data_IF_644544436472
#
_entry.id   IF_644544436472
#
_cell.length_a   1.000
_cell.length_b   1.000
_cell.length_c   1.000
_cell.angle_alpha   90.00
_cell.angle_beta   90.00
_cell.angle_gamma   90.00
#
_symmetry.space_group_name_H-M   'P 1'
#
loop_
_entity.id
_entity.type
_entity.pdbx_description
1 polymer ?
#
# COMPACT_ATOMS: atom_id res chain seq x y z
N UNK A 1 -14.77 -13.86 27.86
CA UNK A 1 -13.55 -13.73 26.38
C UNK A 1 -11.98 -14.44 26.72
N UNK A 2 -11.75 -14.00 27.41
CA UNK A 2 -10.29 -14.21 27.71
C UNK A 2 -9.60 -15.71 28.17
N UNK A 3 -10.86 -16.09 28.87
CA UNK A 3 -10.66 -17.89 29.81
C UNK A 3 -10.70 -18.76 27.94
N UNK A 4 -11.51 -18.30 27.31
CA UNK A 4 -11.99 -19.21 26.20
C UNK A 4 -10.57 -18.74 24.86
N UNK A 5 -9.72 -17.68 24.82
CA UNK A 5 -8.69 -17.28 24.23
C UNK A 5 -7.32 -18.36 24.95
N UNK A 6 -7.34 -18.57 26.29
CA UNK A 6 -6.20 -18.98 26.47
C UNK A 6 -6.46 -20.48 26.48
N UNK A 7 -7.86 -20.99 26.57
CA UNK A 7 -7.98 -22.82 26.46
C UNK A 7 -7.74 -22.82 24.94
N UNK A 8 -8.12 -22.29 24.09
CA UNK A 8 -8.25 -22.57 22.35
C UNK A 8 -6.75 -22.11 21.94
N UNK A 9 -5.99 -21.07 22.84
CA UNK A 9 -4.81 -20.92 22.09
C UNK A 9 -3.58 -22.15 22.83
N UNK A 10 -3.67 -22.78 23.76
CA UNK A 10 -3.55 -24.29 24.29
C UNK A 10 -3.42 -25.12 23.61
N UNK A 11 -4.35 -25.25 22.67
CA UNK A 11 -4.70 -26.65 22.02
C UNK A 11 -4.47 -26.23 20.50
N UNK A 12 -4.33 -24.90 20.04
CA UNK A 12 -3.98 -25.09 18.70
C UNK A 12 -2.11 -24.40 18.59
N UNK A 13 -1.25 -24.72 19.88
CA UNK A 13 -0.40 -23.87 19.85
C UNK A 13 0.50 -22.91 20.09
N UNK A 14 -0.47 -21.85 19.93
CA UNK A 14 0.16 -20.65 19.99
C UNK A 14 0.00 -19.66 21.34
N UNK A 15 0.41 -18.53 21.13
CA UNK A 15 -0.04 -17.30 22.31
C UNK A 15 -1.46 -17.02 22.40
N UNK A 16 -2.10 -16.96 23.56
CA UNK A 16 -3.28 -16.34 24.07
C UNK A 16 -3.42 -14.97 23.54
N UNK A 17 -2.42 -14.15 23.16
CA UNK A 17 -2.24 -12.80 22.43
C UNK A 17 -2.07 -12.80 21.12
N UNK A 18 -1.33 -13.57 20.38
CA UNK A 18 -1.73 -13.85 18.97
C UNK A 18 -2.95 -14.54 18.38
N UNK A 19 -3.80 -15.44 19.23
CA UNK A 19 -5.44 -15.65 18.85
C UNK A 19 -5.81 -14.43 19.35
N UNK A 20 -5.71 -13.84 20.06
CA UNK A 20 -6.51 -12.53 20.20
C UNK A 20 -6.24 -11.66 19.12
N UNK A 21 -5.66 -11.47 18.77
CA UNK A 21 -4.86 -10.51 17.69
C UNK A 21 -5.32 -10.94 16.09
N UNK A 22 -5.19 -12.20 15.76
CA UNK A 22 -6.35 -12.71 14.86
C UNK A 22 -7.69 -12.29 14.81
N UNK A 23 -8.13 -12.60 15.99
CA UNK A 23 -9.86 -12.37 16.60
C UNK A 23 -9.65 -11.12 16.28
N UNK A 24 -9.53 -10.29 16.30
CA UNK A 24 -9.69 -8.83 16.54
C UNK A 24 -9.41 -8.28 15.35
N UNK A 25 -8.32 -8.75 13.89
CA UNK A 25 -8.34 -8.55 12.91
C UNK A 25 -9.54 -9.36 12.31
N UNK A 26 -9.92 -10.39 12.43
CA UNK A 26 -11.08 -10.82 11.65
C UNK A 26 -12.26 -10.29 11.61
N UNK A 27 -12.67 -9.72 13.09
CA UNK A 27 -13.94 -8.42 12.90
C UNK A 27 -13.86 -7.85 12.63
N UNK A 28 -12.61 -7.17 12.33
CA UNK A 28 -12.31 -5.81 11.24
C UNK A 28 -12.51 -6.22 9.61
N UNK A 29 -11.95 -7.51 9.30
CA UNK A 29 -12.12 -7.72 8.21
C UNK A 29 -13.19 -8.10 7.79
N UNK A 30 -14.70 -8.73 8.74
CA UNK A 30 -16.02 -8.83 8.57
C UNK A 30 -16.43 -7.55 8.78
N UNK A 31 -16.20 -6.61 9.17
CA UNK A 31 -16.71 -5.18 9.33
C UNK A 31 -17.47 -5.08 10.92
N UNK A 32 -17.00 -5.94 11.42
CA UNK A 32 -17.60 -5.78 13.04
C UNK A 32 -16.50 -5.24 13.87
N UNK A 33 -15.59 -4.78 13.84
CA UNK A 33 -15.42 -3.42 14.71
C UNK A 33 -14.75 -2.56 13.51
N UNK A 34 -14.25 -1.41 14.03
CA UNK A 34 -13.86 -0.53 13.66
C UNK A 34 -12.63 -0.23 12.54
N UNK A 35 -11.93 -0.35 11.92
CA UNK A 35 -10.49 -0.76 11.20
C UNK A 35 -10.51 -0.73 9.88
N UNK A 36 -9.04 -0.55 9.18
CA UNK A 36 -9.10 -0.47 7.54
C UNK A 36 -8.65 -2.19 7.66
N UNK A 37 -9.56 -2.90 6.76
CA UNK A 37 -9.29 -4.52 6.22
C UNK A 37 -7.81 -4.78 5.93
N UNK A 38 -7.60 -5.71 6.19
CA UNK A 38 -6.27 -6.33 5.44
C UNK A 38 -5.91 -6.07 3.47
N UNK A 39 -7.48 -6.48 3.24
CA UNK A 39 -7.68 -5.79 1.47
C UNK A 39 -7.26 -4.20 1.38
N UNK A 40 -7.73 -3.72 2.39
CA UNK A 40 -7.96 -2.25 2.21
C UNK A 40 -6.02 -1.84 2.09
N UNK A 41 -5.69 -1.98 3.29
CA UNK A 41 -4.30 -2.15 3.37
C UNK A 41 -3.16 -2.40 2.30
N UNK A 42 -3.97 -3.23 1.53
CA UNK A 42 -2.99 -4.19 0.85
C UNK A 42 -3.35 -3.19 -0.61
N UNK A 43 -4.22 -2.60 -0.87
CA UNK A 43 -5.31 -1.75 -1.86
C UNK A 43 -4.31 -0.50 -1.88
N UNK A 44 -4.37 0.12 -0.89
CA UNK A 44 -3.46 1.06 -0.23
C UNK A 44 -1.73 1.29 -0.46
N UNK A 45 -1.51 0.06 -0.31
CA UNK A 45 0.35 -0.34 -0.57
C UNK A 45 0.34 -0.24 -1.87
N UNK A 46 -0.69 -0.72 -2.92
CA UNK A 46 -0.48 -0.96 -4.19
C UNK A 46 -0.45 -0.01 -4.79
N UNK A 47 -1.84 1.02 -4.66
CA UNK A 47 -1.77 2.23 -5.05
C UNK A 47 -0.54 3.18 -5.09
N UNK A 48 0.05 3.51 -3.64
CA UNK A 48 1.04 4.10 -3.49
C UNK A 48 2.62 3.90 -4.09
N UNK A 49 2.51 2.22 -4.34
CA UNK A 49 3.46 2.37 -5.18
C UNK A 49 3.39 2.34 -6.64
N UNK A 50 2.38 2.47 -7.06
CA UNK A 50 2.11 2.73 -8.79
C UNK A 50 2.07 4.36 -8.40
N UNK A 51 1.97 4.78 -7.96
CA UNK A 51 1.59 6.36 -7.34
C UNK A 51 2.75 6.85 -7.54
N UNK A 52 4.24 6.19 -7.04
CA UNK A 52 5.27 6.29 -6.90
C UNK A 52 6.14 6.24 -8.36
N UNK A 53 5.81 4.89 -8.90
CA UNK A 53 6.34 4.88 -10.16
C UNK A 53 5.64 5.37 -11.13
N UNK A 54 4.48 6.36 -11.13
CA UNK A 54 4.08 7.27 -12.33
C UNK A 54 4.20 8.44 -11.90
N UNK A 55 4.78 8.92 -10.89
CA UNK A 55 5.76 9.81 -10.74
C UNK A 55 7.18 10.60 -11.24
N UNK A 56 7.51 9.34 -10.69
CA UNK A 56 8.90 9.04 -11.54
C UNK A 56 8.51 8.94 -13.14
N UNK A 57 8.02 8.48 -13.90
CA UNK A 57 7.77 8.11 -14.98
C UNK A 57 7.19 9.92 -15.90
N UNK A 58 6.71 10.38 -14.92
CA UNK A 58 6.34 11.81 -15.92
C UNK A 58 7.64 12.99 -15.05
N UNK A 59 7.96 12.54 -14.42
CA UNK A 59 9.35 13.23 -14.34
C UNK A 59 10.30 13.02 -15.32
N UNK A 60 10.28 12.43 -15.86
CA UNK A 60 11.04 11.67 -16.63
C UNK A 60 10.75 12.30 -18.09
N UNK A 61 9.69 11.99 -18.38
CA UNK A 61 8.93 12.83 -19.85
C UNK A 61 8.54 14.64 -19.56
N UNK A 62 8.81 15.14 -18.22
CA UNK A 62 9.08 16.41 -18.49
C UNK A 62 10.56 16.73 -19.04
N UNK A 63 11.41 15.85 -17.97
CA UNK A 63 12.73 16.32 -18.59
C UNK A 63 12.73 15.75 -19.99
N UNK A 64 12.88 15.23 -20.49
CA UNK A 64 12.61 14.52 -22.20
C UNK A 64 12.04 15.96 -23.05
N UNK A 65 10.81 16.31 -22.63
CA UNK A 65 9.75 17.18 -23.02
C UNK A 65 10.41 18.82 -23.29
N UNK A 66 11.08 19.24 -22.09
CA UNK A 66 12.33 20.27 -21.86
C UNK A 66 13.41 19.97 -23.28
N UNK A 67 13.93 18.97 -22.96
CA UNK A 67 15.31 18.83 -23.55
C UNK A 67 14.71 18.81 -25.68
N UNK A 68 13.63 18.15 -25.53
CA UNK A 68 13.02 18.17 -26.95
C UNK A 68 13.23 19.40 -27.50
N UNK A 69 11.97 20.25 -26.73
CA UNK A 69 11.60 21.71 -26.89
C UNK A 69 12.79 23.01 -27.15
N UNK A 70 14.18 22.37 -26.08
CA UNK A 70 15.32 23.41 -26.27
C UNK A 70 16.14 22.90 -27.76
N UNK A 71 16.11 21.60 -28.15
CA UNK A 71 16.59 21.11 -29.58
C UNK A 71 16.21 21.45 -30.43
N UNK A 72 14.65 21.95 -30.42
CA UNK A 72 14.48 22.29 -31.33
C UNK A 72 14.08 23.62 -31.57
N UNK A 73 13.99 24.86 -30.91
CA UNK A 73 14.78 26.25 -31.00
C UNK A 73 16.07 26.10 -31.28
N UNK A 74 16.83 25.53 -30.64
CA UNK A 74 18.38 26.13 -31.34
C UNK A 74 18.64 25.06 -32.28
N UNK A 75 17.66 24.45 -33.11
CA UNK A 75 17.53 24.26 -34.96
C UNK A 75 16.59 25.40 -35.53
N UNK A 76 15.94 26.09 -35.20
CA UNK A 76 15.57 27.16 -36.15
C UNK A 76 15.85 28.18 -35.94
N UNK A 77 16.57 28.58 -34.80
CA UNK A 77 18.13 29.35 -34.78
C UNK A 77 19.21 29.73 -35.39
N UNK A 78 19.56 28.63 -35.87
CA UNK A 78 20.47 28.16 -36.83
C UNK A 78 19.96 28.15 -38.34
N UNK A 79 18.54 28.07 -38.67
CA UNK A 79 18.23 28.26 -40.03
C UNK A 79 17.97 29.36 -40.27
#
# INVERSE_FOLDING_TARGET
MWAAVESIAGMIGCTPQTLHEWVKRDQIDQGERAGATTDERERLKALERENKELRRANEILKLASAFFAQAELDRRLKS
#
